data_IF_093614980511
#
_entry.id   IF_093614980511
#
_cell.length_a   1.000
_cell.length_b   1.000
_cell.length_c   1.000
_cell.angle_alpha   90.00
_cell.angle_beta   90.00
_cell.angle_gamma   90.00
#
_symmetry.space_group_name_H-M   'P 1'
#
loop_
_entity.id
_entity.type
_entity.pdbx_description
1 polymer ?
2 non-polymer ?
3 water ?
#
# COMPACT_ATOMS: atom_id res chain seq x y z
N UNK A 8 15.08 -12.35 17.62
CA UNK A 8 13.95 -13.22 17.16
C UNK A 8 12.59 -12.50 17.24
N UNK A 9 12.03 -12.04 16.08
CA UNK A 9 10.83 -11.18 16.08
C UNK A 9 9.68 -11.86 16.78
N UNK A 10 9.56 -13.17 16.54
CA UNK A 10 8.46 -13.95 17.04
C UNK A 10 8.56 -14.30 18.53
N UNK A 11 9.62 -13.89 19.23
CA UNK A 11 9.64 -13.93 20.69
C UNK A 11 9.11 -12.62 21.34
N UNK A 12 8.76 -11.61 20.53
CA UNK A 12 8.19 -10.35 21.04
C UNK A 12 6.68 -10.44 20.90
N UNK A 13 5.93 -9.83 21.81
CA UNK A 13 4.48 -9.79 21.66
C UNK A 13 4.04 -8.90 20.50
N UNK A 14 2.97 -9.32 19.83
CA UNK A 14 2.24 -8.43 18.91
C UNK A 14 1.62 -7.28 19.68
N UNK A 15 1.54 -6.13 19.05
CA UNK A 15 0.74 -5.04 19.61
C UNK A 15 -0.72 -5.11 19.18
N UNK A 16 -1.57 -4.38 19.88
CA UNK A 16 -3.01 -4.42 19.64
C UNK A 16 -3.41 -4.14 18.22
N UNK A 17 -2.69 -3.22 17.57
CA UNK A 17 -2.92 -2.92 16.16
C UNK A 17 -2.57 -4.06 15.24
N UNK A 18 -1.44 -4.68 15.46
CA UNK A 18 -1.07 -5.83 14.70
C UNK A 18 -2.10 -6.95 14.82
N UNK A 19 -2.57 -7.20 16.04
CA UNK A 19 -3.59 -8.21 16.25
C UNK A 19 -4.89 -7.85 15.51
N UNK A 20 -5.38 -6.64 15.75
CA UNK A 20 -6.64 -6.27 15.13
C UNK A 20 -6.55 -6.25 13.61
N UNK A 21 -5.47 -5.71 13.10
CA UNK A 21 -5.33 -5.57 11.65
C UNK A 21 -5.22 -6.94 10.94
N UNK A 22 -4.42 -7.84 11.50
CA UNK A 22 -4.26 -9.14 10.90
C UNK A 22 -5.54 -9.96 11.03
N UNK A 23 -6.18 -9.91 12.20
CA UNK A 23 -7.48 -10.57 12.37
C UNK A 23 -8.50 -10.05 11.38
N UNK A 24 -8.56 -8.73 11.21
CA UNK A 24 -9.48 -8.14 10.28
C UNK A 24 -9.18 -8.53 8.81
N UNK A 25 -7.90 -8.53 8.44
CA UNK A 25 -7.49 -8.93 7.10
C UNK A 25 -7.91 -10.38 6.79
N UNK A 26 -7.65 -11.26 7.73
CA UNK A 26 -8.07 -12.65 7.61
C UNK A 26 -9.60 -12.78 7.46
N UNK A 27 -10.34 -12.05 8.30
CA UNK A 27 -11.79 -12.05 8.17
C UNK A 27 -12.24 -11.52 6.80
N UNK A 28 -11.62 -10.44 6.33
CA UNK A 28 -11.90 -9.89 4.99
C UNK A 28 -11.66 -10.97 3.91
N UNK A 29 -10.53 -11.65 3.99
CA UNK A 29 -10.24 -12.73 3.07
C UNK A 29 -11.33 -13.82 3.14
N UNK A 30 -11.74 -14.22 4.32
CA UNK A 30 -12.76 -15.25 4.44
C UNK A 30 -14.04 -14.85 3.73
N UNK A 31 -14.41 -13.58 3.88
CA UNK A 31 -15.62 -13.06 3.22
C UNK A 31 -15.47 -13.00 1.72
N UNK A 32 -14.32 -12.58 1.28
CA UNK A 32 -14.07 -12.50 -0.18
C UNK A 32 -13.97 -13.87 -0.83
N UNK A 33 -13.37 -14.85 -0.15
CA UNK A 33 -13.39 -16.21 -0.64
C UNK A 33 -14.84 -16.69 -0.87
N UNK A 34 -15.70 -16.44 0.11
CA UNK A 34 -17.09 -16.84 0.00
C UNK A 34 -17.79 -16.13 -1.15
N UNK A 35 -17.63 -14.82 -1.25
CA UNK A 35 -18.26 -14.08 -2.36
C UNK A 35 -17.75 -14.48 -3.72
N UNK A 36 -16.45 -14.69 -3.82
CA UNK A 36 -15.86 -15.08 -5.09
C UNK A 36 -16.27 -16.51 -5.49
N UNK A 37 -16.42 -17.41 -4.51
CA UNK A 37 -16.96 -18.73 -4.81
C UNK A 37 -18.39 -18.61 -5.36
N UNK A 38 -19.15 -17.64 -4.86
CA UNK A 38 -20.47 -17.40 -5.46
C UNK A 38 -20.29 -16.82 -6.87
N UNK A 39 -19.39 -15.85 -7.04
CA UNK A 39 -19.12 -15.30 -8.36
C UNK A 39 -18.72 -16.34 -9.40
N UNK A 40 -17.98 -17.37 -9.01
CA UNK A 40 -17.65 -18.45 -9.96
C UNK A 40 -18.92 -19.01 -10.58
N UNK A 41 -19.94 -19.20 -9.76
CA UNK A 41 -21.23 -19.71 -10.23
C UNK A 41 -22.03 -18.74 -11.11
N UNK A 42 -21.77 -17.44 -10.99
CA UNK A 42 -22.44 -16.40 -11.76
C UNK A 42 -21.72 -16.04 -13.04
N UNK A 43 -20.50 -16.49 -13.26
CA UNK A 43 -19.65 -16.03 -14.36
C UNK A 43 -19.82 -16.91 -15.61
N UNK A 44 -19.84 -16.28 -16.77
CA UNK A 44 -19.81 -17.01 -18.03
C UNK A 44 -18.39 -17.11 -18.56
N UNK A 45 -17.70 -15.99 -18.54
CA UNK A 45 -16.41 -15.85 -19.16
C UNK A 45 -15.35 -16.72 -18.51
N UNK A 46 -14.68 -17.57 -19.30
CA UNK A 46 -13.73 -18.52 -18.71
C UNK A 46 -12.43 -17.85 -18.23
N UNK A 47 -12.04 -16.76 -18.88
CA UNK A 47 -10.85 -16.01 -18.49
C UNK A 47 -11.06 -15.33 -17.14
N UNK A 48 -12.25 -14.79 -16.93
CA UNK A 48 -12.56 -14.21 -15.64
C UNK A 48 -12.64 -15.31 -14.60
N UNK A 49 -13.27 -16.44 -14.93
CA UNK A 49 -13.37 -17.55 -13.99
C UNK A 49 -11.98 -18.00 -13.52
N UNK A 50 -11.04 -18.06 -14.45
CA UNK A 50 -9.71 -18.50 -14.09
C UNK A 50 -9.07 -17.56 -13.09
N UNK A 51 -9.27 -16.27 -13.28
CA UNK A 51 -8.69 -15.28 -12.38
C UNK A 51 -9.37 -15.29 -11.00
N UNK A 52 -10.67 -15.56 -10.95
CA UNK A 52 -11.38 -15.66 -9.68
C UNK A 52 -10.80 -16.85 -8.93
N UNK A 53 -10.63 -17.98 -9.63
CA UNK A 53 -10.02 -19.14 -9.00
C UNK A 53 -8.62 -18.82 -8.48
N UNK A 54 -7.85 -18.07 -9.23
CA UNK A 54 -6.52 -17.69 -8.79
C UNK A 54 -6.59 -16.80 -7.55
N UNK A 55 -7.51 -15.86 -7.54
CA UNK A 55 -7.68 -15.02 -6.37
C UNK A 55 -8.02 -15.80 -5.11
N UNK A 56 -8.96 -16.75 -5.25
CA UNK A 56 -9.35 -17.61 -4.13
C UNK A 56 -8.12 -18.34 -3.60
N UNK A 57 -7.34 -18.92 -4.48
CA UNK A 57 -6.17 -19.70 -4.06
C UNK A 57 -5.13 -18.80 -3.37
N UNK A 58 -4.93 -17.61 -3.93
CA UNK A 58 -3.99 -16.62 -3.36
C UNK A 58 -4.41 -16.22 -1.95
N UNK A 60 -6.34 -18.01 0.07
CA UNK A 60 -6.15 -19.18 0.90
C UNK A 60 -4.70 -19.32 1.34
N UNK A 61 -3.78 -18.99 0.47
CA UNK A 61 -2.34 -19.04 0.84
C UNK A 61 -1.99 -17.99 1.88
N UNK A 62 -2.51 -16.77 1.69
CA UNK A 62 -2.36 -15.73 2.69
C UNK A 62 -2.94 -16.19 4.03
N UNK A 63 -4.13 -16.76 3.96
CA UNK A 63 -4.80 -17.25 5.17
C UNK A 63 -4.00 -18.29 5.94
N UNK A 64 -3.33 -19.16 5.25
CA UNK A 64 -2.50 -20.16 5.93
C UNK A 64 -1.44 -19.50 6.81
N UNK A 65 -0.81 -18.46 6.28
CA UNK A 65 0.18 -17.73 7.03
C UNK A 65 -0.43 -16.92 8.20
N UNK A 66 -1.55 -16.24 7.92
CA UNK A 66 -2.24 -15.46 8.93
C UNK A 66 -2.75 -16.31 10.08
N UNK A 67 -3.33 -17.46 9.74
CA UNK A 67 -3.88 -18.34 10.76
C UNK A 67 -2.75 -18.88 11.62
N UNK A 68 -1.61 -19.19 11.03
CA UNK A 68 -0.48 -19.68 11.82
C UNK A 68 0.03 -18.60 12.75
N UNK A 69 0.09 -17.36 12.27
CA UNK A 69 0.49 -16.23 13.11
C UNK A 69 -0.44 -16.06 14.28
N UNK A 70 -1.73 -16.00 14.01
CA UNK A 70 -2.70 -15.85 15.10
C UNK A 70 -2.75 -17.03 16.05
N UNK A 71 -2.68 -18.23 15.51
CA UNK A 71 -2.72 -19.43 16.37
C UNK A 71 -1.50 -19.49 17.29
N UNK A 72 -0.35 -19.02 16.83
CA UNK A 72 0.88 -19.05 17.61
C UNK A 72 0.93 -17.91 18.63
N UNK A 73 0.01 -16.98 18.56
CA UNK A 73 0.04 -15.83 19.46
C UNK A 73 -1.21 -15.71 20.31
N UNK A 74 -1.98 -16.78 20.39
CA UNK A 74 -3.09 -16.83 21.31
C UNK A 74 -4.19 -15.89 20.92
N UNK A 75 -4.45 -15.76 19.63
CA UNK A 75 -5.54 -14.92 19.13
C UNK A 75 -6.60 -15.83 18.50
N UNK A 76 -7.86 -15.67 18.91
CA UNK A 76 -8.95 -16.38 18.29
C UNK A 76 -9.13 -16.03 16.83
N UNK A 77 -9.43 -17.03 16.04
CA UNK A 77 -9.63 -16.84 14.60
C UNK A 77 -11.06 -16.46 14.30
N UNK A 78 -11.26 -15.66 13.25
CA UNK A 78 -12.62 -15.31 12.86
C UNK A 78 -13.29 -16.49 12.15
N UNK A 79 -14.58 -16.67 12.32
CA UNK A 79 -15.27 -17.75 11.64
C UNK A 79 -15.43 -17.43 10.16
N UNK A 80 -15.15 -18.41 9.32
CA UNK A 80 -15.26 -18.29 7.88
C UNK A 80 -16.52 -18.93 7.32
N UNK A 81 -17.18 -18.29 6.34
CA UNK A 81 -18.25 -19.01 5.65
C UNK A 81 -17.77 -20.26 4.96
N UNK A 82 -18.65 -21.27 4.81
CA UNK A 82 -18.26 -22.51 4.20
C UNK A 82 -18.12 -22.43 2.69
N UNK A 83 -17.58 -23.50 2.12
CA UNK A 83 -17.51 -23.65 0.69
C UNK A 83 -18.94 -23.81 0.13
N UNK A 84 -19.08 -23.71 -1.17
CA UNK A 84 -20.39 -23.59 -1.82
C UNK A 84 -20.58 -24.69 -2.84
N UNK A 85 -21.82 -25.13 -3.03
CA UNK A 85 -22.07 -26.02 -4.15
C UNK A 85 -21.97 -25.36 -5.51
N UNK A 86 -21.79 -26.17 -6.55
CA UNK A 86 -21.86 -25.68 -7.90
C UNK A 86 -23.31 -25.33 -8.24
N UNK A 87 -23.46 -24.41 -9.18
CA UNK A 87 -24.77 -24.02 -9.68
C UNK A 87 -24.67 -23.84 -11.16
N UNK A 88 -25.77 -24.09 -11.86
CA UNK A 88 -25.84 -23.79 -13.28
C UNK A 88 -26.21 -22.35 -13.52
N UNK A 89 -25.42 -21.72 -14.36
CA UNK A 89 -25.58 -20.33 -14.70
C UNK A 89 -26.99 -19.99 -15.16
N UNK A 90 -27.55 -20.84 -16.02
CA UNK A 90 -28.90 -20.61 -16.56
C UNK A 90 -30.00 -20.80 -15.58
N UNK A 91 -29.72 -21.35 -14.41
CA UNK A 91 -30.73 -21.47 -13.38
C UNK A 91 -30.80 -20.27 -12.46
N UNK A 92 -29.92 -19.30 -12.64
CA UNK A 92 -29.93 -18.13 -11.74
C UNK A 92 -30.93 -17.14 -12.29
N UNK A 93 -31.96 -16.77 -11.50
CA UNK A 93 -32.90 -15.74 -11.96
C UNK A 93 -32.15 -14.47 -12.37
N UNK A 94 -32.56 -13.83 -13.49
CA UNK A 94 -31.85 -12.71 -14.06
C UNK A 94 -31.62 -11.59 -13.04
N UNK A 95 -32.66 -11.30 -12.27
CA UNK A 95 -32.57 -10.23 -11.26
C UNK A 95 -31.61 -10.51 -10.10
N UNK A 96 -31.22 -11.77 -9.94
CA UNK A 96 -30.26 -12.20 -8.90
C UNK A 96 -28.85 -12.38 -9.43
N UNK A 97 -28.70 -12.27 -10.74
CA UNK A 97 -27.46 -12.64 -11.43
C UNK A 97 -26.48 -11.48 -11.46
N UNK A 98 -25.22 -11.72 -11.12
CA UNK A 98 -24.16 -10.78 -11.33
C UNK A 98 -23.51 -11.10 -12.66
N UNK A 99 -23.32 -10.07 -13.43
CA UNK A 99 -22.78 -10.19 -14.76
C UNK A 99 -21.29 -9.97 -14.78
N UNK A 100 -20.65 -10.46 -15.84
CA UNK A 100 -19.19 -10.51 -15.90
C UNK A 100 -18.49 -9.16 -15.69
N UNK A 101 -18.91 -8.10 -16.41
CA UNK A 101 -18.24 -6.82 -16.18
C UNK A 101 -18.34 -6.32 -14.75
N UNK A 102 -19.50 -6.50 -14.14
CA UNK A 102 -19.64 -6.02 -12.78
C UNK A 102 -18.89 -6.91 -11.76
N UNK A 103 -18.78 -8.20 -11.99
CA UNK A 103 -17.96 -9.11 -11.18
C UNK A 103 -16.49 -8.65 -11.26
N UNK A 104 -16.02 -8.42 -12.48
CA UNK A 104 -14.64 -7.99 -12.68
C UNK A 104 -14.36 -6.68 -11.99
N UNK A 105 -15.27 -5.71 -12.12
CA UNK A 105 -15.15 -4.40 -11.45
C UNK A 105 -15.02 -4.55 -9.96
N UNK A 106 -15.87 -5.39 -9.37
CA UNK A 106 -15.84 -5.64 -7.96
C UNK A 106 -14.53 -6.20 -7.48
N UNK A 107 -14.06 -7.23 -8.17
CA UNK A 107 -12.80 -7.84 -7.80
C UNK A 107 -11.65 -6.84 -7.95
N UNK A 108 -11.66 -6.06 -9.03
CA UNK A 108 -10.62 -5.03 -9.22
C UNK A 108 -10.59 -4.00 -8.09
N UNK A 110 -11.71 -4.57 -5.04
CA UNK A 110 -11.25 -5.31 -3.87
C UNK A 110 -9.70 -5.39 -3.83
N UNK A 111 -9.10 -5.68 -4.97
CA UNK A 111 -7.67 -5.76 -5.08
C UNK A 111 -7.03 -4.42 -4.74
N UNK A 112 -7.54 -3.34 -5.31
CA UNK A 112 -7.04 -2.00 -4.98
C UNK A 112 -7.12 -1.69 -3.50
N UNK A 113 -8.24 -2.03 -2.88
CA UNK A 113 -8.41 -1.83 -1.44
C UNK A 113 -7.39 -2.67 -0.67
N UNK A 114 -7.17 -3.90 -1.10
CA UNK A 114 -6.20 -4.80 -0.43
C UNK A 114 -4.77 -4.31 -0.47
N UNK A 115 -4.39 -3.66 -1.57
CA UNK A 115 -3.06 -3.04 -1.69
C UNK A 115 -2.87 -2.01 -0.58
N UNK A 116 -3.89 -1.14 -0.44
CA UNK A 116 -3.91 -0.11 0.59
C UNK A 116 -3.86 -0.72 2.00
N UNK A 117 -4.68 -1.72 2.24
CA UNK A 117 -4.65 -2.38 3.54
C UNK A 117 -3.29 -2.98 3.87
N UNK A 118 -2.67 -3.66 2.92
CA UNK A 118 -1.32 -4.14 3.13
C UNK A 118 -0.36 -3.02 3.54
N UNK A 119 -0.40 -1.89 2.82
CA UNK A 119 0.51 -0.78 3.14
C UNK A 119 0.25 -0.20 4.51
N UNK A 120 -1.02 -0.11 4.88
CA UNK A 120 -1.40 0.33 6.23
C UNK A 120 -0.82 -0.56 7.35
N UNK A 121 -0.92 -1.87 7.16
CA UNK A 121 -0.41 -2.82 8.13
C UNK A 121 1.11 -2.74 8.22
N UNK A 122 1.77 -2.65 7.08
CA UNK A 122 3.24 -2.54 7.09
C UNK A 122 3.63 -1.32 7.88
N UNK A 123 2.99 -0.20 7.58
CA UNK A 123 3.28 1.05 8.27
C UNK A 123 3.10 1.08 9.77
N UNK A 124 2.16 0.30 10.29
CA UNK A 124 1.87 0.30 11.70
C UNK A 124 2.59 -0.83 12.43
N UNK A 125 3.27 -1.66 11.69
CA UNK A 125 3.96 -2.81 12.27
C UNK A 125 5.23 -2.44 13.02
N UNK A 126 5.45 -3.13 14.13
CA UNK A 126 6.68 -3.05 14.90
C UNK A 126 7.39 -4.37 14.88
N UNK A 127 6.66 -5.47 14.86
CA UNK A 127 7.29 -6.77 14.66
C UNK A 127 7.67 -6.95 13.21
N UNK A 128 8.95 -7.21 12.97
CA UNK A 128 9.47 -7.24 11.60
C UNK A 128 8.85 -8.33 10.71
N UNK A 129 8.50 -9.46 11.32
CA UNK A 129 7.88 -10.55 10.58
C UNK A 129 6.50 -10.17 10.00
N UNK A 130 5.77 -9.37 10.76
CA UNK A 130 4.42 -8.90 10.32
C UNK A 130 4.59 -7.95 9.11
N UNK A 131 5.53 -7.01 9.22
CA UNK A 131 5.81 -6.13 8.11
C UNK A 131 6.22 -6.88 6.86
N UNK A 132 7.10 -7.88 7.03
CA UNK A 132 7.59 -8.64 5.89
C UNK A 132 6.50 -9.46 5.27
N UNK A 134 3.31 -8.83 5.06
CA UNK A 134 2.44 -7.93 4.30
C UNK A 134 3.14 -7.31 3.11
N UNK A 135 4.46 -7.13 3.20
CA UNK A 135 5.24 -6.72 2.06
C UNK A 135 5.14 -7.76 0.94
N UNK A 136 5.25 -9.02 1.31
CA UNK A 136 5.14 -10.10 0.34
C UNK A 136 3.72 -10.14 -0.25
N UNK A 137 2.70 -10.01 0.61
CA UNK A 137 1.34 -10.02 0.13
C UNK A 137 1.14 -8.89 -0.89
N UNK A 138 1.66 -7.72 -0.57
CA UNK A 138 1.53 -6.55 -1.45
C UNK A 138 2.16 -6.83 -2.80
N UNK A 140 2.61 -9.66 -4.40
CA UNK A 140 1.77 -10.57 -5.13
C UNK A 140 0.50 -9.89 -5.63
N UNK A 141 -0.09 -9.04 -4.80
CA UNK A 141 -1.32 -8.38 -5.12
C UNK A 141 -1.15 -7.34 -6.23
N UNK A 142 0.01 -6.69 -6.29
CA UNK A 142 0.29 -5.78 -7.38
C UNK A 142 0.23 -6.58 -8.69
N UNK A 143 0.84 -7.77 -8.72
CA UNK A 143 0.82 -8.55 -9.95
C UNK A 143 -0.59 -9.00 -10.33
N UNK A 144 -1.37 -9.43 -9.35
CA UNK A 144 -2.73 -9.87 -9.62
C UNK A 144 -3.58 -8.71 -10.12
N UNK A 145 -3.41 -7.55 -9.51
CA UNK A 145 -4.10 -6.36 -9.97
C UNK A 145 -3.77 -6.02 -11.41
N UNK A 146 -2.52 -6.20 -11.80
CA UNK A 146 -2.13 -5.95 -13.19
C UNK A 146 -2.80 -6.91 -14.18
N UNK A 147 -2.96 -8.16 -13.77
CA UNK A 147 -3.72 -9.16 -14.54
C UNK A 147 -5.18 -8.79 -14.68
N UNK A 149 -6.40 -5.70 -14.62
CA UNK A 149 -6.44 -4.57 -15.53
C UNK A 149 -6.34 -5.07 -16.98
N UNK A 150 -5.43 -5.99 -17.23
CA UNK A 150 -5.26 -6.57 -18.59
C UNK A 150 -6.56 -7.23 -19.07
N UNK A 151 -7.20 -8.00 -18.19
CA UNK A 151 -8.50 -8.61 -18.48
C UNK A 151 -9.53 -7.58 -18.86
N UNK A 152 -9.70 -6.56 -18.03
CA UNK A 152 -10.70 -5.54 -18.25
C UNK A 152 -10.46 -4.82 -19.57
N UNK A 153 -9.21 -4.56 -19.88
CA UNK A 153 -8.84 -3.97 -21.17
C UNK A 153 -9.20 -4.91 -22.31
N UNK A 154 -8.79 -6.17 -22.21
CA UNK A 154 -8.95 -7.16 -23.28
C UNK A 154 -10.43 -7.39 -23.61
N UNK A 155 -11.26 -7.42 -22.55
CA UNK A 155 -12.69 -7.72 -22.67
C UNK A 155 -13.54 -6.51 -23.01
N UNK A 156 -12.97 -5.33 -22.90
CA UNK A 156 -13.69 -4.09 -23.14
C UNK A 156 -14.60 -3.73 -21.97
N UNK A 157 -14.23 -4.18 -20.79
CA UNK A 157 -15.03 -3.92 -19.61
C UNK A 157 -14.60 -2.63 -18.87
N UNK A 158 -13.45 -2.07 -19.18
CA UNK A 158 -12.94 -0.93 -18.44
C UNK A 158 -13.69 0.33 -18.85
N UNK A 159 -14.20 1.09 -17.90
CA UNK A 159 -14.89 2.35 -18.19
C UNK A 159 -13.82 3.44 -18.20
N UNK A 160 -13.68 4.19 -19.30
CA UNK A 160 -12.62 5.19 -19.32
C UNK A 160 -12.97 6.42 -18.48
N UNK A 161 -12.08 6.81 -17.58
CA UNK A 161 -12.29 8.05 -16.84
C UNK A 161 -11.93 9.27 -17.68
N UNK A 162 -12.21 10.45 -17.15
CA UNK A 162 -11.80 11.66 -17.88
C UNK A 162 -10.30 11.65 -18.18
N UNK A 163 -9.93 12.02 -19.41
CA UNK A 163 -8.55 11.89 -19.85
C UNK A 163 -7.92 13.25 -20.02
N UNK A 164 -6.64 13.33 -19.71
CA UNK A 164 -5.87 14.53 -19.88
C UNK A 164 -5.56 14.70 -21.39
N UNK A 165 -5.70 15.91 -21.90
CA UNK A 165 -5.29 16.23 -23.29
C UNK A 165 -3.93 16.90 -23.26
N UNK A 166 -2.92 16.29 -23.87
CA UNK A 166 -1.55 16.84 -23.90
C UNK A 166 -1.36 17.77 -25.12
N UNK B 11 1.81 6.39 -25.32
CA UNK B 11 0.84 6.56 -26.47
C UNK B 11 -0.64 6.75 -26.03
N UNK B 12 -1.03 6.13 -24.92
CA UNK B 12 -2.35 6.35 -24.32
C UNK B 12 -2.20 7.60 -23.46
N UNK B 13 -3.22 8.44 -23.38
CA UNK B 13 -3.13 9.57 -22.48
C UNK B 13 -3.24 9.14 -21.03
N UNK B 14 -2.64 9.95 -20.17
CA UNK B 14 -2.89 9.83 -18.75
C UNK B 14 -4.33 10.23 -18.46
N UNK B 15 -4.92 9.60 -17.44
CA UNK B 15 -6.24 10.05 -16.99
C UNK B 15 -6.12 11.09 -15.89
N UNK B 16 -7.22 11.78 -15.58
CA UNK B 16 -7.17 12.88 -14.63
C UNK B 16 -6.60 12.48 -13.27
N UNK B 17 -6.94 11.29 -12.82
CA UNK B 17 -6.44 10.81 -11.55
C UNK B 17 -4.94 10.56 -11.55
N UNK B 18 -4.44 9.99 -12.64
CA UNK B 18 -2.98 9.80 -12.81
C UNK B 18 -2.28 11.15 -12.78
N UNK B 19 -2.76 12.13 -13.52
CA UNK B 19 -2.12 13.43 -13.48
C UNK B 19 -2.21 14.07 -12.10
N UNK B 20 -3.41 14.13 -11.51
CA UNK B 20 -3.55 14.76 -10.22
C UNK B 20 -2.70 14.04 -9.16
N UNK B 21 -2.75 12.72 -9.13
CA UNK B 21 -1.99 11.95 -8.13
C UNK B 21 -0.48 12.11 -8.25
N UNK B 22 0.01 12.02 -9.47
CA UNK B 22 1.45 12.18 -9.70
C UNK B 22 1.94 13.61 -9.45
N UNK B 23 1.17 14.60 -9.85
CA UNK B 23 1.51 16.00 -9.58
C UNK B 23 1.54 16.26 -8.07
N UNK B 24 0.56 15.71 -7.38
CA UNK B 24 0.44 15.85 -5.93
C UNK B 24 1.55 15.10 -5.19
N UNK B 25 1.92 13.90 -5.65
CA UNK B 25 3.03 13.16 -5.06
C UNK B 25 4.39 13.90 -5.23
N UNK B 26 4.62 14.38 -6.43
CA UNK B 26 5.75 15.26 -6.69
C UNK B 26 5.73 16.48 -5.76
N UNK B 27 4.59 17.15 -5.65
CA UNK B 27 4.48 18.34 -4.79
C UNK B 27 4.80 17.98 -3.34
N UNK B 28 4.29 16.86 -2.89
CA UNK B 28 4.54 16.37 -1.57
C UNK B 28 6.04 16.11 -1.34
N UNK B 29 6.69 15.40 -2.24
CA UNK B 29 8.12 15.18 -2.18
C UNK B 29 8.86 16.52 -2.11
N UNK B 30 8.48 17.47 -2.94
CA UNK B 30 9.17 18.77 -2.94
C UNK B 30 9.07 19.43 -1.56
N UNK B 31 7.88 19.39 -0.95
CA UNK B 31 7.68 19.91 0.39
C UNK B 31 8.46 19.20 1.45
N UNK B 32 8.52 17.88 1.34
CA UNK B 32 9.26 17.08 2.31
C UNK B 32 10.80 17.26 2.19
N UNK B 33 11.29 17.42 0.97
CA UNK B 33 12.71 17.73 0.74
C UNK B 33 13.06 19.03 1.44
N UNK B 34 12.23 20.05 1.27
CA UNK B 34 12.44 21.32 2.00
C UNK B 34 12.39 21.16 3.50
N UNK B 35 11.36 20.48 4.02
CA UNK B 35 11.24 20.24 5.44
C UNK B 35 12.37 19.41 6.02
N UNK B 36 12.76 18.34 5.32
CA UNK B 36 13.80 17.50 5.80
C UNK B 36 15.18 18.19 5.79
N UNK B 37 15.43 19.01 4.78
CA UNK B 37 16.65 19.87 4.78
C UNK B 37 16.69 20.71 6.08
N UNK B 38 15.54 21.25 6.51
CA UNK B 38 15.48 21.98 7.75
C UNK B 38 15.75 21.03 8.92
N UNK B 39 15.09 19.88 8.92
CA UNK B 39 15.35 18.92 9.99
C UNK B 39 16.81 18.53 10.17
N UNK B 40 17.53 18.39 9.05
CA UNK B 40 18.98 18.10 9.11
C UNK B 40 19.67 19.14 10.01
N UNK B 41 19.27 20.40 9.88
CA UNK B 41 19.85 21.47 10.69
C UNK B 41 19.47 21.42 12.17
N UNK B 42 18.37 20.74 12.48
CA UNK B 42 17.90 20.52 13.82
C UNK B 42 18.40 19.22 14.48
N UNK B 43 19.08 18.35 13.74
CA UNK B 43 19.41 17.01 14.19
C UNK B 43 20.77 17.00 14.93
N UNK B 44 20.84 16.33 16.08
CA UNK B 44 22.08 16.06 16.74
C UNK B 44 22.64 14.71 16.31
N UNK B 45 21.79 13.70 16.32
CA UNK B 45 22.21 12.32 16.08
C UNK B 45 22.58 12.05 14.66
N UNK B 46 23.81 11.59 14.42
CA UNK B 46 24.24 11.45 13.06
C UNK B 46 23.69 10.21 12.31
N UNK B 47 23.27 9.18 13.04
CA UNK B 47 22.58 8.06 12.40
C UNK B 47 21.21 8.53 11.86
N UNK B 48 20.51 9.35 12.62
CA UNK B 48 19.29 10.00 12.11
C UNK B 48 19.58 10.88 10.91
N UNK B 49 20.60 11.75 11.03
CA UNK B 49 20.92 12.64 9.92
C UNK B 49 21.20 11.91 8.61
N UNK B 50 21.93 10.79 8.72
CA UNK B 50 22.27 10.04 7.55
C UNK B 50 21.02 9.47 6.88
N UNK B 51 20.07 9.03 7.68
CA UNK B 51 18.80 8.57 7.09
C UNK B 51 17.97 9.70 6.45
N UNK B 52 18.00 10.90 7.01
CA UNK B 52 17.30 12.02 6.38
C UNK B 52 17.94 12.32 5.07
N UNK B 53 19.29 12.27 5.01
CA UNK B 53 19.97 12.51 3.74
C UNK B 53 19.51 11.48 2.71
N UNK B 54 19.41 10.23 3.12
CA UNK B 54 18.99 9.13 2.24
C UNK B 54 17.57 9.37 1.72
N UNK B 55 16.69 9.82 2.62
CA UNK B 55 15.31 10.10 2.23
C UNK B 55 15.23 11.20 1.17
N UNK B 56 15.99 12.27 1.40
CA UNK B 56 16.04 13.38 0.46
C UNK B 56 16.51 12.94 -0.91
N UNK B 57 17.62 12.19 -0.94
CA UNK B 57 18.14 11.74 -2.21
C UNK B 57 17.15 10.83 -2.93
N UNK B 58 16.48 9.97 -2.19
CA UNK B 58 15.48 9.07 -2.77
C UNK B 58 14.32 9.82 -3.37
N UNK B 60 14.47 12.89 -4.40
CA UNK B 60 14.99 13.56 -5.58
C UNK B 60 15.03 12.65 -6.78
N UNK B 61 15.40 11.40 -6.56
CA UNK B 61 15.42 10.39 -7.62
C UNK B 61 14.04 10.13 -8.18
N UNK B 62 13.06 9.98 -7.29
CA UNK B 62 11.66 9.85 -7.72
C UNK B 62 11.23 11.09 -8.54
N UNK B 63 11.62 12.26 -8.06
CA UNK B 63 11.19 13.50 -8.69
C UNK B 63 11.69 13.64 -10.11
N UNK B 64 12.89 13.15 -10.42
CA UNK B 64 13.40 13.19 -11.79
C UNK B 64 12.46 12.41 -12.71
N UNK B 65 12.01 11.24 -12.26
CA UNK B 65 11.09 10.42 -13.03
C UNK B 65 9.74 11.07 -13.20
N UNK B 66 9.24 11.66 -12.11
CA UNK B 66 7.90 12.26 -12.14
C UNK B 66 7.86 13.53 -12.98
N UNK B 67 8.89 14.36 -12.83
CA UNK B 67 8.98 15.58 -13.62
C UNK B 67 9.07 15.24 -15.10
N UNK B 68 9.81 14.20 -15.45
CA UNK B 68 9.85 13.77 -16.83
C UNK B 68 8.50 13.30 -17.35
N UNK B 69 7.80 12.50 -16.54
CA UNK B 69 6.47 12.03 -16.94
C UNK B 69 5.52 13.18 -17.16
N UNK B 70 5.48 14.10 -16.20
CA UNK B 70 4.58 15.21 -16.31
C UNK B 70 4.94 16.16 -17.47
N UNK B 71 6.20 16.49 -17.60
CA UNK B 71 6.65 17.40 -18.66
C UNK B 71 6.35 16.78 -20.02
N UNK B 72 6.62 15.50 -20.18
CA UNK B 72 6.38 14.80 -21.44
C UNK B 72 4.91 14.69 -21.82
N UNK B 73 4.02 14.93 -20.86
CA UNK B 73 2.60 14.83 -21.07
C UNK B 73 1.91 16.16 -20.99
N UNK B 74 2.68 17.24 -21.00
CA UNK B 74 2.12 18.57 -21.05
C UNK B 74 1.51 19.08 -19.78
N UNK B 75 2.00 18.63 -18.65
CA UNK B 75 1.49 19.08 -17.36
C UNK B 75 2.51 19.99 -16.71
N UNK B 76 2.07 21.16 -16.27
CA UNK B 76 2.92 22.11 -15.58
C UNK B 76 3.40 21.59 -14.23
N UNK B 77 4.69 21.79 -13.94
CA UNK B 77 5.29 21.23 -12.75
C UNK B 77 5.03 22.12 -11.55
N UNK B 78 4.94 21.52 -10.36
CA UNK B 78 4.87 22.31 -9.15
C UNK B 78 6.26 22.90 -8.84
N UNK B 79 6.32 23.91 -7.97
CA UNK B 79 7.60 24.57 -7.72
C UNK B 79 8.62 23.71 -7.00
N UNK B 80 9.86 23.77 -7.49
CA UNK B 80 10.94 22.96 -6.97
C UNK B 80 11.33 23.47 -5.59
N UNK B 81 11.97 22.61 -4.79
CA UNK B 81 12.40 23.09 -3.47
C UNK B 81 13.43 24.23 -3.58
N UNK B 82 13.28 25.27 -2.76
CA UNK B 82 14.29 26.31 -2.77
C UNK B 82 15.60 25.87 -2.10
N UNK B 83 16.69 26.54 -2.41
CA UNK B 83 17.95 26.28 -1.71
C UNK B 83 17.80 26.62 -0.23
N UNK B 84 18.40 25.81 0.62
CA UNK B 84 18.29 26.02 2.05
C UNK B 84 19.69 25.88 2.62
N UNK B 85 20.18 26.93 3.29
CA UNK B 85 21.53 26.89 3.86
C UNK B 85 21.64 25.98 5.06
N UNK B 86 22.85 25.61 5.43
CA UNK B 86 23.10 24.93 6.68
C UNK B 86 22.87 25.91 7.83
N UNK B 87 22.72 25.36 9.03
CA UNK B 87 22.62 26.11 10.27
C UNK B 87 23.30 25.31 11.36
N UNK B 88 23.78 25.99 12.39
CA UNK B 88 24.37 25.39 13.57
C UNK B 88 23.27 25.07 14.52
N UNK B 89 23.23 23.82 14.95
CA UNK B 89 22.22 23.31 15.87
C UNK B 89 22.13 24.20 17.10
N UNK B 90 23.30 24.60 17.62
CA UNK B 90 23.38 25.36 18.85
C UNK B 90 22.88 26.79 18.73
N UNK B 91 22.75 27.30 17.51
CA UNK B 91 22.15 28.62 17.26
C UNK B 91 20.62 28.60 17.29
N UNK B 92 19.99 27.43 17.32
CA UNK B 92 18.52 27.36 17.30
C UNK B 92 17.97 27.56 18.69
N UNK B 93 17.13 28.58 18.89
CA UNK B 93 16.55 28.73 20.22
C UNK B 93 15.77 27.49 20.63
N UNK B 94 15.79 27.15 21.91
CA UNK B 94 15.27 25.89 22.41
C UNK B 94 13.81 25.67 22.02
N UNK B 95 13.02 26.71 22.11
CA UNK B 95 11.60 26.61 21.80
C UNK B 95 11.26 26.45 20.34
N UNK B 96 12.25 26.66 19.48
CA UNK B 96 12.09 26.54 18.03
C UNK B 96 12.68 25.24 17.51
N UNK B 97 13.36 24.50 18.37
CA UNK B 97 14.10 23.31 17.98
C UNK B 97 13.29 22.03 18.01
N UNK B 98 13.33 21.29 16.91
CA UNK B 98 12.77 19.96 16.88
C UNK B 98 13.84 19.00 17.33
N UNK B 99 13.52 18.17 18.31
CA UNK B 99 14.51 17.22 18.79
C UNK B 99 14.47 15.90 18.04
N UNK B 100 15.48 15.09 18.26
CA UNK B 100 15.73 13.91 17.42
C UNK B 100 14.53 12.96 17.42
N UNK B 101 14.03 12.58 18.59
CA UNK B 101 12.85 11.69 18.50
C UNK B 101 11.63 12.26 17.81
N UNK B 102 11.41 13.56 17.94
CA UNK B 102 10.32 14.23 17.27
C UNK B 102 10.51 14.18 15.74
N UNK B 103 11.72 14.43 15.30
CA UNK B 103 12.06 14.40 13.89
C UNK B 103 11.85 13.00 13.37
N UNK B 104 12.38 12.02 14.11
CA UNK B 104 12.26 10.63 13.70
C UNK B 104 10.80 10.21 13.58
N UNK B 105 9.98 10.60 14.56
CA UNK B 105 8.55 10.23 14.52
C UNK B 105 7.87 10.82 13.31
N UNK B 106 8.18 12.06 12.99
CA UNK B 106 7.59 12.74 11.85
C UNK B 106 7.91 12.04 10.53
N UNK B 107 9.17 11.72 10.36
CA UNK B 107 9.62 11.05 9.15
C UNK B 107 9.02 9.67 9.05
N UNK B 108 9.00 8.96 10.18
CA UNK B 108 8.41 7.61 10.21
C UNK B 108 6.92 7.67 9.75
N UNK B 110 5.53 10.05 7.91
CA UNK B 110 5.55 10.43 6.50
C UNK B 110 5.77 9.22 5.60
N UNK B 111 6.68 8.32 5.99
CA UNK B 111 6.98 7.14 5.22
C UNK B 111 5.76 6.21 5.21
N UNK B 112 5.14 6.00 6.37
CA UNK B 112 3.95 5.17 6.43
C UNK B 112 2.84 5.72 5.50
N UNK B 113 2.60 7.03 5.55
CA UNK B 113 1.62 7.71 4.69
C UNK B 113 1.97 7.50 3.22
N UNK B 114 3.26 7.67 2.90
CA UNK B 114 3.73 7.50 1.54
C UNK B 114 3.56 6.10 0.96
N UNK B 115 3.69 5.06 1.79
CA UNK B 115 3.38 3.72 1.37
C UNK B 115 1.95 3.60 0.90
N UNK B 116 1.05 4.16 1.70
CA UNK B 116 -0.37 4.15 1.38
C UNK B 116 -0.65 4.92 0.11
N UNK B 117 -0.04 6.09 -0.07
CA UNK B 117 -0.23 6.87 -1.29
C UNK B 117 0.22 6.08 -2.53
N UNK B 118 1.39 5.46 -2.43
CA UNK B 118 1.87 4.62 -3.57
C UNK B 118 0.84 3.57 -3.93
N UNK B 119 0.27 2.87 -2.95
CA UNK B 119 -0.70 1.80 -3.22
C UNK B 119 -1.96 2.37 -3.84
N UNK B 120 -2.38 3.52 -3.36
CA UNK B 120 -3.52 4.19 -3.93
C UNK B 120 -3.33 4.54 -5.40
N UNK B 121 -2.15 5.02 -5.73
CA UNK B 121 -1.85 5.39 -7.13
C UNK B 121 -1.79 4.15 -8.03
N UNK B 122 -1.16 3.10 -7.54
CA UNK B 122 -1.10 1.83 -8.26
C UNK B 122 -2.50 1.37 -8.60
N UNK B 123 -3.37 1.35 -7.60
CA UNK B 123 -4.70 0.80 -7.76
C UNK B 123 -5.59 1.60 -8.69
N UNK B 124 -5.35 2.90 -8.85
CA UNK B 124 -6.17 3.72 -9.76
C UNK B 124 -5.51 3.92 -11.14
N UNK B 125 -4.30 3.39 -11.33
CA UNK B 125 -3.60 3.57 -12.59
C UNK B 125 -4.18 2.67 -13.70
N UNK B 126 -4.29 3.22 -14.90
CA UNK B 126 -4.65 2.46 -16.08
C UNK B 126 -3.42 2.33 -16.97
N UNK B 127 -2.59 3.36 -17.03
CA UNK B 127 -1.33 3.30 -17.76
C UNK B 127 -0.35 2.46 -16.99
N UNK B 128 0.16 1.41 -17.63
CA UNK B 128 1.00 0.44 -16.99
C UNK B 128 2.29 1.05 -16.48
N UNK B 129 2.79 2.08 -17.16
CA UNK B 129 4.05 2.69 -16.78
C UNK B 129 3.92 3.43 -15.45
N UNK B 130 2.76 4.00 -15.19
CA UNK B 130 2.48 4.65 -13.92
C UNK B 130 2.39 3.63 -12.79
N UNK B 131 1.67 2.54 -13.03
CA UNK B 131 1.59 1.46 -12.02
C UNK B 131 2.97 0.92 -11.72
N UNK B 132 3.78 0.70 -12.76
CA UNK B 132 5.14 0.18 -12.56
C UNK B 132 5.98 1.12 -11.69
N UNK B 134 5.17 3.38 -9.51
CA UNK B 134 4.75 3.47 -8.11
C UNK B 134 4.93 2.17 -7.38
N UNK B 135 4.87 1.04 -8.09
CA UNK B 135 5.24 -0.24 -7.46
C UNK B 135 6.71 -0.24 -7.08
N UNK B 136 7.58 0.32 -7.92
CA UNK B 136 8.99 0.44 -7.56
C UNK B 136 9.21 1.42 -6.39
N UNK B 137 8.53 2.58 -6.43
CA UNK B 137 8.63 3.51 -5.30
C UNK B 137 8.19 2.85 -3.98
N UNK B 138 7.10 2.06 -4.05
CA UNK B 138 6.55 1.40 -2.87
C UNK B 138 7.60 0.49 -2.24
N UNK B 140 10.82 0.60 -2.48
CA UNK B 140 11.86 1.44 -1.88
C UNK B 140 11.42 1.99 -0.51
N UNK B 141 10.17 2.43 -0.41
CA UNK B 141 9.66 2.96 0.85
C UNK B 141 9.49 1.89 1.92
N UNK B 142 9.14 0.67 1.52
CA UNK B 142 9.14 -0.45 2.44
C UNK B 142 10.53 -0.63 3.08
N UNK B 143 11.56 -0.64 2.25
CA UNK B 143 12.93 -0.81 2.78
C UNK B 143 13.33 0.35 3.69
N UNK B 144 13.02 1.58 3.26
CA UNK B 144 13.36 2.74 4.05
C UNK B 144 12.63 2.79 5.38
N UNK B 145 11.34 2.45 5.39
CA UNK B 145 10.57 2.45 6.62
C UNK B 145 11.14 1.43 7.57
N UNK B 146 11.65 0.36 6.99
CA UNK B 146 12.29 -0.69 7.80
C UNK B 146 13.54 -0.20 8.51
N UNK B 147 14.33 0.62 7.82
CA UNK B 147 15.50 1.27 8.42
C UNK B 147 15.11 2.27 9.49
N UNK B 149 12.44 2.08 11.36
CA UNK B 149 11.99 1.33 12.53
C UNK B 149 13.19 0.81 13.34
N UNK B 150 14.17 0.28 12.65
CA UNK B 150 15.39 -0.22 13.30
C UNK B 150 16.10 0.92 14.09
N UNK B 151 16.20 2.11 13.48
CA UNK B 151 16.77 3.30 14.16
C UNK B 151 15.99 3.61 15.41
N UNK B 152 14.67 3.70 15.27
CA UNK B 152 13.86 4.05 16.42
C UNK B 152 14.00 3.04 17.58
N UNK B 153 14.12 1.77 17.23
CA UNK B 153 14.33 0.72 18.25
C UNK B 153 15.72 0.84 18.85
N UNK B 154 16.75 0.94 18.02
CA UNK B 154 18.14 1.07 18.48
C UNK B 154 18.37 2.28 19.38
N UNK B 155 17.70 3.40 19.08
CA UNK B 155 17.90 4.62 19.85
C UNK B 155 17.03 4.74 21.07
N UNK B 156 16.12 3.79 21.25
CA UNK B 156 15.15 3.85 22.33
C UNK B 156 14.11 4.93 22.15
N UNK B 157 13.79 5.32 20.91
CA UNK B 157 12.82 6.36 20.68
C UNK B 157 11.38 5.85 20.51
N UNK B 158 11.20 4.57 20.27
CA UNK B 158 9.88 4.03 20.01
C UNK B 158 9.06 4.03 21.30
N UNK B 159 7.83 4.53 21.26
CA UNK B 159 6.92 4.45 22.40
C UNK B 159 6.08 3.20 22.21
N UNK B 160 6.15 2.27 23.14
CA UNK B 160 5.39 1.03 22.90
C UNK B 160 3.87 1.25 23.01
N UNK B 161 3.13 0.77 22.04
CA UNK B 161 1.69 0.79 22.13
C UNK B 161 1.18 -0.33 22.99
N UNK B 162 -0.12 -0.35 23.27
CA UNK B 162 -0.68 -1.48 24.01
C UNK B 162 -0.34 -2.82 23.37
N UNK B 163 0.14 -3.74 24.19
CA UNK B 163 0.65 -5.02 23.72
C UNK B 163 -0.32 -6.15 24.03
N UNK B 164 -0.43 -7.06 23.09
CA UNK B 164 -1.23 -8.24 23.30
C UNK B 164 -0.50 -9.16 24.28
N UNK B 165 -1.21 -9.87 25.12
CA UNK B 165 -0.56 -10.99 25.82
C UNK B 165 -0.97 -12.34 25.31
N UNK B 166 0.01 -13.12 24.87
CA UNK B 166 -0.25 -14.41 24.27
C UNK B 166 -0.87 -15.29 25.34
#
# INVERSE_FOLDING_TARGET
GXGILSGNPQDEPLHYGEVFSTWTYLSTNNGLINGYRSFINHTGDEDLKNLIDEAIQAXQDENHQLEELLRSNGVGLPPAPPDRPAARLDDIPVGARFNDPEISATISXDVAKGLVTCSQIIGQSIREDVALXFSQFHXAKVQFGGKXLKLNKNKGWLIPPPLHSDRPIKE
GXGILSGNPQDEPLHYGEVFSTWTYLSTNNGLINGYRSFINHTGDEDLKNLIDEAIQAXQDENHQLEELLRSNGVGLPPAPPDRPAARLDDIPVGARFNDPEISATISXDVAKGLVTCSQIIGQSIREDVALXFSQFHXAKVQFGGKXLKLNKNKGWLIPPPLHSDRPIKE
#
